data_IF_973713413327
#
_entry.id   IF_973713413327
#
_cell.length_a   1.000
_cell.length_b   1.000
_cell.length_c   1.000
_cell.angle_alpha   90.00
_cell.angle_beta   90.00
_cell.angle_gamma   90.00
#
_symmetry.space_group_name_H-M   'P 1'
#
loop_
_entity.id
_entity.type
_entity.pdbx_description
1 polymer ?
#
# COMPACT_ATOMS: atom_id res chain seq x y z
N UNK A 1 -8.06 18.18 -7.75
CA UNK A 1 -8.51 16.78 -7.38
C UNK A 1 -8.28 16.43 -5.78
N UNK A 2 -7.15 16.87 -4.96
CA UNK A 2 -7.27 17.06 -3.88
C UNK A 2 -8.78 17.18 -3.22
N UNK A 3 -8.75 18.95 -2.91
CA UNK A 3 -9.64 19.26 -2.75
C UNK A 3 -11.12 18.58 -3.18
N UNK A 4 -11.21 18.53 -4.32
CA UNK A 4 -12.60 17.64 -4.83
C UNK A 4 -12.98 16.77 -3.85
N UNK A 5 -11.37 15.59 -4.01
CA UNK A 5 -11.89 14.51 -3.42
C UNK A 5 -12.37 14.93 -1.89
N UNK A 6 -11.55 15.83 -0.66
CA UNK A 6 -12.48 16.18 0.47
C UNK A 6 -13.50 16.64 0.70
N UNK A 7 -14.53 17.30 -0.46
CA UNK A 7 -15.51 18.00 -0.81
C UNK A 7 -16.44 16.85 -0.72
N UNK A 8 -16.11 16.03 -2.02
CA UNK A 8 -16.79 14.59 -1.38
C UNK A 8 -16.69 13.87 -0.80
N UNK A 9 -15.89 13.93 -0.01
CA UNK A 9 -15.77 12.97 1.33
C UNK A 9 -16.73 13.82 2.62
N UNK A 10 -16.94 14.86 2.79
CA UNK A 10 -17.28 15.89 3.52
C UNK A 10 -18.69 15.73 3.30
N UNK A 11 -19.38 16.22 2.71
CA UNK A 11 -20.45 16.03 1.52
C UNK A 11 -21.19 14.64 1.90
N UNK A 12 -20.70 13.58 1.63
CA UNK A 12 -20.72 11.94 1.94
C UNK A 12 -20.88 11.48 3.68
N UNK A 13 -19.73 11.89 3.81
CA UNK A 13 -19.81 12.01 5.41
C UNK A 13 -20.86 12.90 6.40
N UNK A 14 -21.74 13.74 6.00
CA UNK A 14 -21.66 14.22 6.78
C UNK A 14 -21.13 15.11 8.02
N UNK A 15 -19.95 15.64 7.60
CA UNK A 15 -18.91 15.82 8.75
C UNK A 15 -18.49 17.47 8.52
N UNK A 16 -18.33 18.24 9.29
CA UNK A 16 -17.84 19.78 9.22
C UNK A 16 -16.43 19.59 9.10
N UNK A 17 -15.52 20.01 8.59
CA UNK A 17 -14.12 20.22 7.98
C UNK A 17 -13.61 20.76 9.69
N UNK A 18 -14.30 21.05 10.44
CA UNK A 18 -13.88 22.15 11.94
C UNK A 18 -13.87 20.70 12.96
N UNK A 19 -14.78 19.44 12.67
CA UNK A 19 -14.72 18.76 13.44
C UNK A 19 -13.97 17.92 13.24
N UNK A 20 -12.67 17.70 12.44
CA UNK A 20 -11.96 16.90 11.99
C UNK A 20 -10.62 17.52 13.40
N UNK A 21 -9.86 15.87 13.64
CA UNK A 21 -8.89 16.66 15.13
C UNK A 21 -8.03 15.81 13.99
N UNK A 22 -7.53 15.16 13.53
CA UNK A 22 -6.40 14.71 12.69
C UNK A 22 -6.08 14.58 11.30
N UNK A 23 -5.06 15.23 10.85
CA UNK A 23 -5.46 15.05 9.31
C UNK A 23 -3.95 15.09 8.95
N UNK A 24 -4.13 13.56 8.14
CA UNK A 24 -2.40 12.89 7.39
C UNK A 24 -2.98 13.29 5.89
N UNK A 25 -1.48 14.24 5.43
CA UNK A 25 -1.68 14.11 3.92
C UNK A 25 -0.15 13.28 3.74
N UNK A 26 -0.32 12.39 2.53
CA UNK A 26 0.70 11.84 1.72
C UNK A 26 0.62 12.39 0.26
N UNK A 27 1.91 12.83 0.01
CA UNK A 27 2.11 13.01 -1.20
C UNK A 27 3.84 12.85 -1.96
N UNK A 28 4.62 12.04 -2.17
CA UNK A 28 5.68 11.44 -2.25
C UNK A 28 6.95 12.44 -2.74
N UNK A 29 6.94 12.94 -3.79
CA UNK A 29 7.44 13.64 -4.83
C UNK A 29 6.92 15.49 -4.80
N UNK A 30 5.92 16.03 -4.41
CA UNK A 30 5.65 17.70 -4.07
C UNK A 30 5.56 17.58 -2.61
N UNK A 31 6.55 18.14 -2.32
CA UNK A 31 6.30 19.28 -0.66
C UNK A 31 6.88 20.26 -0.65
N UNK A 32 5.84 21.10 -0.99
CA UNK A 32 6.01 22.78 -1.07
C UNK A 32 5.99 23.42 0.67
N UNK A 33 6.60 24.39 0.66
CA UNK A 33 6.46 25.06 1.90
C UNK A 33 5.90 26.39 1.40
N UNK A 34 4.60 26.26 2.00
CA UNK A 34 4.12 26.03 2.98
C UNK A 34 3.13 24.62 2.40
N UNK A 35 3.17 23.06 3.89
CA UNK A 35 3.10 21.92 3.17
C UNK A 35 1.51 21.96 2.50
N UNK A 36 1.29 20.63 2.13
CA UNK A 36 -0.47 20.06 1.73
C UNK A 36 -1.31 20.37 2.32
N UNK A 37 -0.83 19.57 4.07
CA UNK A 37 -1.82 19.82 4.92
C UNK A 37 -1.85 21.09 5.62
N UNK A 38 -0.80 22.15 5.42
CA UNK A 38 -1.39 23.63 6.10
C UNK A 38 -2.19 24.20 4.72
N UNK A 39 -2.12 23.63 3.54
CA UNK A 39 -2.89 24.41 2.36
C UNK A 39 -4.58 23.86 2.82
N UNK A 40 -4.26 22.75 3.16
CA UNK A 40 -5.77 22.09 3.49
C UNK A 40 -6.30 22.95 4.44
N UNK A 41 -5.41 23.05 5.37
CA UNK A 41 -5.88 24.05 6.95
C UNK A 41 -6.67 24.58 6.66
N UNK A 42 -5.68 25.64 6.06
CA UNK A 42 -6.24 26.83 4.98
C UNK A 42 -7.56 27.04 4.26
N UNK A 43 -7.58 26.42 3.75
CA UNK A 43 -8.94 26.04 2.72
C UNK A 43 -9.82 26.07 3.39
N UNK A 44 -9.98 24.87 4.29
CA UNK A 44 -11.36 24.91 4.90
C UNK A 44 -11.80 25.38 6.22
N UNK A 45 -10.87 26.63 6.41
CA UNK A 45 -10.64 26.80 7.63
C UNK A 45 -11.09 25.89 9.15
N UNK A 46 -10.19 24.48 9.23
CA UNK A 46 -10.09 23.58 9.93
C UNK A 46 -9.57 24.06 11.42
N UNK A 47 -10.06 23.50 12.49
CA UNK A 47 -9.74 23.67 14.26
C UNK A 47 -8.26 24.66 14.08
N UNK A 48 -8.36 25.23 15.13
CA UNK A 48 -6.37 25.64 15.39
C UNK A 48 -5.67 24.52 16.29
N UNK A 49 -6.41 23.71 16.81
CA UNK A 49 -5.59 22.39 17.71
C UNK A 49 -5.72 21.13 17.06
N UNK A 50 -5.59 21.51 15.23
CA UNK A 50 -5.76 20.20 14.68
C UNK A 50 -4.38 19.58 14.57
N UNK A 51 -3.96 18.20 14.73
CA UNK A 51 -2.80 17.12 14.47
C UNK A 51 -2.44 17.22 13.27
N UNK A 52 -1.92 18.00 12.31
CA UNK A 52 -1.67 17.50 11.19
C UNK A 52 -0.28 17.22 10.40
N UNK A 53 -0.47 16.01 9.48
CA UNK A 53 0.66 15.43 9.39
C UNK A 53 0.96 15.66 7.77
N UNK A 54 2.24 15.86 6.65
CA UNK A 54 2.22 15.70 5.90
C UNK A 54 3.42 14.65 5.29
N UNK A 55 3.16 13.91 5.01
CA UNK A 55 4.07 12.45 4.58
C UNK A 55 4.71 13.04 3.15
N UNK A 56 6.17 12.93 2.92
CA UNK A 56 6.94 13.07 1.99
C UNK A 56 7.68 11.48 2.12
N UNK A 57 8.48 11.42 0.46
CA UNK A 57 9.24 10.46 -0.27
C UNK A 57 9.02 9.00 0.35
N UNK A 58 7.85 8.64 0.33
CA UNK A 58 7.30 6.78 1.09
C UNK A 58 6.89 6.55 -0.23
N UNK A 59 6.89 6.69 -1.28
CA UNK A 59 6.58 6.31 -2.14
C UNK A 59 5.11 5.40 -2.26
N UNK A 60 4.74 4.39 -3.04
CA UNK A 60 3.51 4.11 -3.41
C UNK A 60 2.79 3.35 -1.94
N UNK A 61 3.80 3.16 -0.81
CA UNK A 61 3.47 2.64 0.17
C UNK A 61 2.58 3.86 0.93
N UNK A 62 2.75 4.99 0.84
CA UNK A 62 2.03 6.42 1.95
C UNK A 62 1.16 5.88 2.34
N UNK A 63 0.16 5.10 1.58
CA UNK A 63 -1.08 5.19 1.49
C UNK A 63 -2.10 4.59 2.88
N UNK A 64 -0.93 3.20 3.03
CA UNK A 64 -0.94 2.38 4.63
C UNK A 64 0.13 2.91 5.73
N UNK A 65 0.69 3.20 5.83
CA UNK A 65 1.41 4.01 6.21
C UNK A 65 0.57 5.48 7.33
N UNK A 66 -0.14 6.15 5.90
CA UNK A 66 -0.80 7.05 6.37
C UNK A 66 -1.91 6.42 7.65
N UNK A 67 -2.48 5.77 7.30
CA UNK A 67 -3.59 4.83 7.93
C UNK A 67 -3.22 4.69 9.07
N UNK A 68 -1.67 4.25 9.47
CA UNK A 68 -1.37 3.49 10.80
C UNK A 68 -1.39 4.90 11.25
N UNK A 69 -0.60 5.45 10.93
CA UNK A 69 -0.59 7.27 11.46
C UNK A 69 -1.84 7.56 12.37
N UNK A 70 -3.03 7.27 11.45
CA UNK A 70 -4.23 7.90 11.64
C UNK A 70 -5.00 7.44 12.58
N UNK A 71 -4.58 6.03 13.11
CA UNK A 71 -4.98 4.57 14.16
C UNK A 71 -4.50 5.48 15.15
N UNK A 72 -2.95 5.70 15.49
CA UNK A 72 -2.13 5.68 16.26
C UNK A 72 -2.44 7.25 17.04
N UNK A 73 -2.70 8.15 16.33
CA UNK A 73 -3.14 9.56 16.61
C UNK A 73 -4.53 9.81 16.78
N UNK A 74 -5.29 9.20 16.61
CA UNK A 74 -6.71 8.52 16.80
C UNK A 74 -6.93 8.14 18.38
N UNK A 75 -5.94 7.04 18.42
CA UNK A 75 -6.09 6.09 20.04
C UNK A 75 -5.59 7.00 21.17
N UNK A 76 -3.99 8.35 20.58
CA UNK A 76 -3.41 9.00 21.84
C UNK A 76 -4.09 9.87 21.78
N UNK A 77 -4.67 10.98 20.95
CA UNK A 77 -5.53 12.18 20.90
C UNK A 77 -6.76 12.35 21.77
N UNK A 78 -7.60 11.16 21.76
CA UNK A 78 -9.06 11.27 21.49
C UNK A 78 -9.95 12.24 21.12
N UNK A 79 -8.89 12.30 19.35
CA UNK A 79 -9.58 13.73 18.47
C UNK A 79 -10.54 13.03 17.85
N UNK A 80 -11.36 11.87 17.56
CA UNK A 80 -12.45 11.83 17.33
C UNK A 80 -12.61 10.96 15.77
N UNK A 81 -12.04 12.31 14.98
CA UNK A 81 -12.07 11.72 13.58
C UNK A 81 -10.90 12.04 12.70
N UNK A 82 -10.20 11.45 12.07
CA UNK A 82 -8.91 11.54 11.51
C UNK A 82 -9.29 11.74 10.44
N UNK A 83 -8.67 12.12 9.15
CA UNK A 83 -8.99 12.51 7.67
C UNK A 83 -7.40 12.03 7.02
N UNK A 84 -7.76 10.89 6.17
CA UNK A 84 -6.37 10.65 5.87
C UNK A 84 -6.09 11.11 3.86
N UNK A 85 -5.45 11.62 3.17
CA UNK A 85 -5.76 11.85 1.93
C UNK A 85 -4.55 11.71 1.38
N UNK A 86 -4.30 11.02 0.16
CA UNK A 86 -3.52 10.04 -0.43
C UNK A 86 -3.83 10.82 -2.51
N UNK A 87 -2.63 11.79 -2.33
CA UNK A 87 -2.31 11.94 -3.29
C UNK A 87 -0.61 12.26 -3.94
N UNK A 88 -0.68 12.48 -5.21
CA UNK A 88 0.26 12.24 -6.23
C UNK A 88 0.66 13.49 -7.31
N UNK A 89 1.50 14.03 -7.56
CA UNK A 89 1.80 14.87 -8.53
C UNK A 89 2.62 14.99 -9.44
N UNK A 90 2.69 14.35 -10.37
CA UNK A 90 3.33 13.95 -11.47
C UNK A 90 4.46 14.49 -11.97
N UNK A 91 3.20 16.09 -12.26
CA UNK A 91 4.55 17.49 -12.90
C UNK A 91 5.60 17.24 -12.57
N UNK A 92 6.08 16.96 -11.09
CA UNK A 92 7.22 17.34 -10.56
C UNK A 92 8.02 15.77 -10.77
N UNK A 93 7.77 15.00 -11.19
CA UNK A 93 8.57 13.21 -11.38
C UNK A 93 9.11 13.32 -13.15
N UNK A 94 8.60 14.82 -13.64
CA UNK A 94 9.19 14.42 -15.04
C UNK A 94 10.67 14.49 -16.19
N UNK A 95 11.26 12.94 -15.87
CA UNK A 95 12.37 13.42 -16.20
C UNK A 95 12.45 13.67 -17.67
N UNK A 96 13.57 14.50 -18.46
CA UNK A 96 13.45 15.32 -19.45
C UNK A 96 14.87 14.44 -19.83
N UNK A 97 15.68 13.81 -19.34
CA UNK A 97 16.97 13.05 -19.87
C UNK A 97 16.81 11.93 -20.57
N UNK A 98 17.88 11.15 -20.53
CA UNK A 98 18.29 10.12 -21.76
C UNK A 98 18.17 9.17 -20.75
N UNK A 99 18.71 9.17 -19.46
CA UNK A 99 18.78 7.77 -18.86
C UNK A 99 17.84 6.96 -18.47
N UNK A 100 17.85 5.35 -18.94
CA UNK A 100 16.62 4.69 -19.10
C UNK A 100 15.85 4.77 -18.04
N UNK A 101 16.71 4.45 -16.55
CA UNK A 101 16.17 4.06 -15.39
C UNK A 101 15.31 5.01 -14.49
N UNK A 102 15.29 6.27 -14.84
CA UNK A 102 14.17 7.50 -14.87
C UNK A 102 13.75 7.58 -15.59
N UNK A 103 13.55 7.00 -17.13
CA UNK A 103 12.20 6.99 -18.02
C UNK A 103 11.26 6.10 -17.61
N UNK A 104 11.54 4.91 -17.37
CA UNK A 104 10.41 3.94 -16.61
C UNK A 104 8.96 4.78 -15.90
N UNK A 105 9.66 5.61 -14.81
CA UNK A 105 8.48 6.27 -14.38
C UNK A 105 7.35 7.00 -15.03
N UNK A 106 8.41 7.95 -15.98
CA UNK A 106 7.28 8.85 -16.62
C UNK A 106 6.22 7.65 -17.46
N UNK A 107 6.38 6.46 -18.00
CA UNK A 107 5.22 5.99 -19.39
C UNK A 107 4.33 5.43 -17.72
N UNK A 108 4.28 4.86 -16.62
CA UNK A 108 3.56 4.31 -15.60
C UNK A 108 2.61 5.18 -14.93
N UNK A 109 3.58 6.47 -13.93
CA UNK A 109 2.42 6.96 -13.01
C UNK A 109 1.56 7.89 -13.46
N UNK A 110 0.64 8.03 -12.79
CA UNK A 110 -0.35 9.16 -13.14
C UNK A 110 -0.86 10.12 -11.76
N UNK A 111 -1.57 11.14 -11.86
CA UNK A 111 -1.77 11.76 -10.85
C UNK A 111 -3.17 11.26 -10.67
N UNK A 112 -3.36 11.33 -8.97
CA UNK A 112 -4.62 10.44 -8.35
C UNK A 112 -4.83 11.41 -7.38
N UNK A 113 -5.67 11.46 -6.62
CA UNK A 113 -6.23 11.62 -5.04
C UNK A 113 -7.34 11.08 -4.53
N UNK A 114 -6.78 10.26 -3.14
CA UNK A 114 -8.00 9.71 -2.35
C UNK A 114 -8.32 10.14 -0.78
N UNK A 115 -9.45 10.69 -0.65
CA UNK A 115 -9.44 10.76 1.23
C UNK A 115 -10.82 10.17 1.49
N UNK A 116 -9.78 9.92 3.22
CA UNK A 116 -10.42 8.22 4.19
C UNK A 116 -10.76 9.07 5.02
N UNK A 117 -11.89 9.02 5.60
CA UNK A 117 -12.20 9.60 6.81
C UNK A 117 -12.23 8.26 8.07
N UNK A 118 -11.38 8.55 9.23
CA UNK A 118 -11.36 7.16 9.91
C UNK A 118 -12.19 8.05 11.80
N UNK A 119 -12.22 7.04 11.83
CA UNK A 119 -13.47 7.28 13.40
C UNK A 119 -13.15 6.44 14.23
N UNK A 120 -12.83 6.84 15.58
CA UNK A 120 -12.97 5.91 16.86
C UNK A 120 -13.88 6.35 18.30
N UNK A 121 -15.22 6.82 17.60
CA UNK A 121 -16.40 7.37 17.95
C UNK A 121 -17.04 6.27 17.82
N UNK A 122 -17.67 5.54 18.90
CA UNK A 122 -18.50 4.37 19.36
C UNK A 122 -19.51 4.94 18.60
N UNK A 123 -20.51 6.24 18.44
CA UNK A 123 -21.60 6.63 17.30
C UNK A 123 -21.30 6.20 15.87
N UNK A 124 -20.50 6.41 15.53
CA UNK A 124 -20.17 6.25 14.15
C UNK A 124 -19.52 4.78 13.67
N UNK A 125 -19.58 3.63 14.39
CA UNK A 125 -19.79 2.37 14.42
C UNK A 125 -20.68 1.54 13.12
N UNK A 126 -22.21 2.12 13.53
CA UNK A 126 -23.17 1.51 12.66
C UNK A 126 -23.25 2.41 11.19
N UNK A 127 -22.18 3.52 11.02
CA UNK A 127 -22.32 4.30 9.35
C UNK A 127 -21.15 3.66 9.09
N UNK A 128 -20.01 2.92 9.63
CA UNK A 128 -18.58 2.67 9.58
C UNK A 128 -19.03 1.85 8.17
N UNK A 129 -18.19 2.08 6.64
CA UNK A 129 -18.25 1.20 5.62
C UNK A 129 -17.18 -0.21 6.38
N UNK A 130 -16.27 0.28 7.23
CA UNK A 130 -14.84 -0.78 7.17
C UNK A 130 -14.39 -0.62 8.59
N UNK A 131 -14.23 -1.30 9.17
CA UNK A 131 -13.49 -1.56 10.34
C UNK A 131 -11.79 -2.22 10.30
N UNK A 132 -10.67 -1.22 10.25
CA UNK A 132 -9.40 -1.35 10.39
C UNK A 132 -9.33 -2.85 11.77
N UNK A 133 -8.70 -3.53 11.21
CA UNK A 133 -8.63 -4.87 12.00
C UNK A 133 -6.68 -4.83 12.32
N UNK A 134 -6.09 -5.20 11.22
CA UNK A 134 -4.38 -5.34 11.43
C UNK A 134 -3.91 -3.96 10.57
N UNK A 135 -3.02 -3.36 10.45
CA UNK A 135 -1.66 -3.10 9.74
C UNK A 135 -0.45 -3.42 10.31
N UNK A 136 0.14 -4.17 9.30
CA UNK A 136 1.61 -4.64 9.59
C UNK A 136 2.75 -3.83 8.76
N UNK A 137 3.50 -3.45 9.19
CA UNK A 137 4.44 -2.33 8.36
C UNK A 137 5.70 -3.42 8.56
N UNK A 138 6.76 -3.47 7.48
CA UNK A 138 8.04 -3.91 6.89
C UNK A 138 9.22 -2.87 6.28
N UNK A 139 9.69 -2.95 7.13
CA UNK A 139 10.74 -1.55 6.52
C UNK A 139 12.21 -2.42 6.20
N UNK A 140 12.67 -2.24 4.99
CA UNK A 140 13.84 -2.87 4.41
C UNK A 140 15.23 -1.97 4.26
N UNK A 141 14.63 -0.47 4.12
CA UNK A 141 15.86 0.73 4.12
C UNK A 141 17.26 0.47 5.14
N UNK A 142 17.25 -0.43 5.74
CA UNK A 142 18.81 -0.48 6.30
C UNK A 142 19.57 -1.33 5.38
N UNK A 143 18.95 -2.39 4.07
CA UNK A 143 19.54 -2.70 3.05
C UNK A 143 19.79 -2.17 2.15
N UNK A 144 21.33 -1.72 1.52
CA UNK A 144 21.66 -0.85 0.66
C UNK A 144 20.92 -1.40 -0.80
N UNK A 145 20.76 -2.58 -1.33
CA UNK A 145 20.05 -2.83 -2.46
C UNK A 145 18.56 -2.23 -2.35
N UNK A 146 17.88 -2.53 -1.03
CA UNK A 146 16.76 -2.25 -0.95
C UNK A 146 16.09 -0.63 -0.69
N UNK A 147 17.43 0.30 -0.21
CA UNK A 147 17.67 1.59 0.04
C UNK A 147 17.68 2.11 -1.65
N UNK A 148 18.28 1.89 -2.05
CA UNK A 148 18.25 2.42 -3.41
C UNK A 148 17.45 1.72 -4.49
N UNK A 149 16.70 0.71 -4.33
CA UNK A 149 15.68 0.08 -5.06
C UNK A 149 14.66 1.27 -5.82
N UNK A 150 14.23 2.37 -5.11
CA UNK A 150 13.77 3.35 -5.79
C UNK A 150 14.38 4.73 -5.51
N UNK A 151 15.30 5.52 -5.97
CA UNK A 151 15.59 7.00 -5.19
C UNK A 151 15.55 7.94 -6.03
N UNK A 152 15.78 9.25 -5.77
CA UNK A 152 15.52 10.52 -6.58
C UNK A 152 16.89 10.42 -6.17
N UNK A 153 17.41 11.21 -7.94
CA UNK A 153 18.65 11.54 -8.32
C UNK A 153 19.06 12.33 -9.36
N UNK A 154 20.11 12.97 -9.33
CA UNK A 154 20.31 13.71 -10.22
C UNK A 154 21.39 13.15 -11.75
N UNK A 155 20.95 12.97 -12.89
CA UNK A 155 21.61 13.22 -14.08
C UNK A 155 22.74 13.18 -14.24
N UNK A 156 23.56 13.17 -15.06
CA UNK A 156 24.89 14.11 -15.81
C UNK A 156 24.51 15.51 -15.90
N UNK A 157 23.59 15.87 -16.59
CA UNK A 157 23.09 17.49 -16.69
C UNK A 157 22.04 17.96 -15.86
N UNK A 158 22.34 17.51 -14.55
CA UNK A 158 21.73 17.66 -13.72
C UNK A 158 19.58 17.46 -13.89
N UNK A 159 19.24 17.54 -14.34
CA UNK A 159 17.96 16.76 -14.54
C UNK A 159 17.86 15.76 -13.78
N UNK A 160 16.93 16.22 -12.62
CA UNK A 160 15.90 15.10 -11.19
C UNK A 160 15.29 14.08 -11.66
N UNK A 161 15.23 12.76 -11.90
CA UNK A 161 14.60 12.24 -12.11
C UNK A 161 14.39 11.03 -11.04
N UNK A 162 13.49 10.10 -11.21
CA UNK A 162 13.21 8.82 -9.54
C UNK A 162 13.96 7.70 -10.63
N UNK A 163 15.07 7.08 -10.26
CA UNK A 163 14.88 6.10 -10.82
C UNK A 163 14.78 4.66 -10.36
N UNK A 164 15.03 3.51 -10.78
CA UNK A 164 13.94 2.02 -10.49
C UNK A 164 15.56 1.67 -10.93
N UNK A 165 16.03 1.15 -9.86
CA UNK A 165 16.56 -0.39 -9.91
C UNK A 165 15.94 -2.03 -10.54
N UNK A 166 17.07 -2.15 -11.15
CA UNK A 166 16.47 -3.79 -11.84
C UNK A 166 16.37 -4.69 -11.21
N UNK A 167 16.88 -4.36 -9.59
CA UNK A 167 16.51 -5.33 -8.21
C UNK A 167 15.06 -5.43 -7.63
N UNK A 168 14.53 -4.26 -8.18
CA UNK A 168 13.18 -4.01 -6.81
C UNK A 168 11.88 -5.09 -7.03
N UNK A 169 12.06 -6.13 -8.35
CA UNK A 169 11.11 -7.36 -7.93
C UNK A 169 11.55 -8.06 -7.01
N UNK A 170 13.13 -8.22 -7.15
CA UNK A 170 13.40 -9.09 -5.96
C UNK A 170 13.89 -8.63 -4.34
N UNK A 171 14.46 -7.35 -4.14
CA UNK A 171 14.09 -6.41 -2.70
C UNK A 171 12.50 -6.65 -2.41
N UNK A 172 11.67 -6.33 -3.47
CA UNK A 172 9.96 -6.65 -3.56
C UNK A 172 9.97 -8.24 -2.38
N UNK A 173 9.91 -9.24 -3.42
CA UNK A 173 9.43 -10.07 -3.23
C UNK A 173 10.22 -10.93 -1.38
N UNK A 174 11.16 -10.59 -0.86
CA UNK A 174 11.98 -10.43 0.06
C UNK A 174 11.19 -9.76 1.15
N UNK A 175 10.57 -8.16 0.65
CA UNK A 175 10.09 -7.50 1.53
C UNK A 175 8.53 -8.13 2.20
N UNK A 176 7.88 -8.55 0.78
CA UNK A 176 6.56 -9.29 0.61
C UNK A 176 6.86 -10.57 1.58
N UNK A 177 7.85 -11.74 1.48
CA UNK A 177 8.08 -12.73 2.51
C UNK A 177 8.27 -12.51 4.19
N UNK A 178 8.84 -11.73 4.24
CA UNK A 178 9.01 -10.72 5.51
C UNK A 178 7.57 -10.43 6.17
N UNK A 179 6.75 -9.21 5.27
CA UNK A 179 5.72 -9.09 5.64
C UNK A 179 4.65 -10.10 5.61
N UNK A 180 4.42 -10.89 4.76
CA UNK A 180 3.48 -12.09 4.91
C UNK A 180 3.43 -12.70 6.61
N UNK A 181 4.60 -13.18 7.02
CA UNK A 181 5.09 -13.91 8.00
C UNK A 181 4.68 -13.34 9.16
N UNK A 182 5.09 -12.02 9.08
CA UNK A 182 4.33 -11.24 10.18
C UNK A 182 2.87 -11.08 10.42
N UNK A 183 2.13 -10.80 8.90
CA UNK A 183 0.47 -10.70 9.04
C UNK A 183 -0.17 -12.17 9.19
N UNK A 184 0.49 -13.40 8.83
CA UNK A 184 -0.32 -14.39 8.55
C UNK A 184 -0.43 -14.70 9.86
N UNK A 185 -0.03 -15.05 11.39
CA UNK A 185 -0.25 -15.47 12.44
C UNK A 185 -1.51 -13.75 13.11
N UNK A 186 -1.98 -13.54 12.18
CA UNK A 186 -3.31 -12.42 12.77
C UNK A 186 -4.30 -12.82 11.53
N UNK A 187 -4.25 -13.22 10.59
CA UNK A 187 -5.29 -13.16 9.77
C UNK A 187 -5.84 -14.69 9.29
N UNK A 188 -4.57 -15.94 9.40
CA UNK A 188 -4.90 -17.25 8.53
C UNK A 188 -5.45 -17.84 10.18
N UNK A 189 -6.41 -18.68 9.71
CA UNK A 189 -7.11 -19.92 10.70
C UNK A 189 -5.98 -20.73 10.93
N UNK A 190 -6.28 -21.16 12.29
CA UNK A 190 -5.70 -21.54 12.90
C UNK A 190 -4.51 -23.06 12.59
N UNK A 191 -5.43 -23.75 11.37
CA UNK A 191 -4.98 -25.11 10.64
C UNK A 191 -3.60 -24.54 9.94
N UNK A 192 -4.44 -23.49 8.79
CA UNK A 192 -2.94 -22.77 7.85
C UNK A 192 -2.08 -22.77 8.52
N UNK A 193 -1.98 -21.81 10.35
CA UNK A 193 -0.70 -21.28 11.11
C UNK A 193 0.02 -22.56 11.47
N UNK A 194 -0.51 -23.77 11.84
CA UNK A 194 -0.34 -25.10 12.19
C UNK A 194 1.00 -25.70 10.67
N UNK A 195 0.47 -25.69 9.56
CA UNK A 195 0.77 -26.31 8.22
C UNK A 195 2.11 -24.98 8.25
N UNK A 196 1.61 -23.58 8.38
CA UNK A 196 3.24 -22.67 7.99
C UNK A 196 4.13 -23.12 9.14
N UNK A 197 3.90 -22.62 10.31
CA UNK A 197 4.51 -23.13 11.69
C UNK A 197 5.74 -24.47 11.59
N UNK A 198 4.96 -25.48 11.40
CA UNK A 198 5.46 -26.32 10.77
C UNK A 198 6.66 -26.33 9.46
N UNK A 199 6.02 -26.21 8.69
CA UNK A 199 7.00 -25.73 7.27
C UNK A 199 8.49 -24.82 7.90
N UNK A 200 8.16 -24.06 8.42
CA UNK A 200 8.99 -22.98 8.80
C UNK A 200 10.12 -24.24 10.26
N UNK A 201 9.77 -25.15 10.90
CA UNK A 201 10.19 -25.51 12.20
C UNK A 201 11.02 -26.40 11.59
N UNK A 202 10.70 -27.03 9.93
CA UNK A 202 10.81 -28.37 9.56
C UNK A 202 12.01 -28.21 8.51
N UNK A 203 12.25 -26.99 8.08
CA UNK A 203 13.26 -26.26 7.28
C UNK A 203 14.19 -25.85 8.73
N UNK A 204 14.53 -25.49 9.89
CA UNK A 204 14.96 -24.86 10.47
C UNK A 204 16.07 -26.12 11.54
N UNK A 205 15.15 -27.23 11.25
CA UNK A 205 15.49 -28.47 12.20
C UNK A 205 16.04 -29.03 10.83
N UNK A 206 15.99 -29.16 9.62
CA UNK A 206 16.83 -29.65 8.13
C UNK A 206 17.27 -28.53 7.50
N UNK A 207 18.08 -28.04 7.69
CA UNK A 207 18.78 -27.04 6.87
C UNK A 207 19.51 -27.44 5.30
N UNK A 208 18.54 -27.88 4.54
CA UNK A 208 19.08 -28.13 2.89
C UNK A 208 20.37 -27.59 2.44
N UNK A 209 21.14 -28.35 1.92
CA UNK A 209 22.66 -27.77 1.40
C UNK A 209 22.63 -27.99 -0.09
N UNK A 210 21.97 -27.03 -0.42
CA UNK A 210 21.73 -27.06 -2.12
C UNK A 210 21.84 -25.68 -2.32
N UNK A 211 22.51 -24.81 -3.66
CA UNK A 211 23.17 -23.79 -3.83
C UNK A 211 22.51 -23.87 -4.97
N UNK A 212 20.84 -24.30 -5.96
CA UNK A 212 20.81 -23.94 -7.22
C UNK A 212 19.02 -23.44 -6.88
N UNK A 213 18.42 -22.45 -7.67
CA UNK A 213 16.96 -22.47 -7.98
C UNK A 213 16.43 -23.49 -8.64
N UNK A 214 16.13 -24.02 -8.02
CA UNK A 214 15.08 -25.34 -9.65
C UNK A 214 14.21 -24.52 -10.27
N UNK A 215 14.02 -24.76 -11.42
CA UNK A 215 13.25 -24.62 -12.62
C UNK A 215 11.66 -24.71 -12.07
N UNK A 216 10.89 -24.00 -12.78
CA UNK A 216 9.60 -24.03 -12.43
C UNK A 216 8.63 -25.57 -12.70
N UNK A 217 8.51 -26.20 -12.02
CA UNK A 217 7.67 -27.53 -12.31
C UNK A 217 6.69 -27.14 -13.01
N UNK A 218 6.45 -27.36 -14.00
CA UNK A 218 4.98 -27.92 -14.68
C UNK A 218 5.16 -29.63 -14.40
N UNK A 219 3.80 -29.45 -13.96
CA UNK A 219 2.80 -30.90 -13.48
C UNK A 219 3.46 -31.36 -11.79
N UNK A 220 3.22 -31.13 -11.25
CA UNK A 220 2.01 -32.33 -9.94
C UNK A 220 2.94 -33.05 -8.67
N UNK A 221 3.97 -32.68 -9.55
CA UNK A 221 5.24 -34.05 -8.08
C UNK A 221 6.02 -33.40 -7.30
N UNK A 222 5.60 -34.16 -6.02
CA UNK A 222 6.66 -33.73 -4.81
C UNK A 222 7.65 -34.45 -4.64
N UNK A 223 8.59 -33.39 -5.14
CA UNK A 223 9.96 -34.15 -4.70
C UNK A 223 10.73 -32.31 -5.27
N UNK A 224 10.68 -31.26 -4.11
CA UNK A 224 11.96 -30.43 -3.77
C UNK A 224 11.32 -29.18 -3.15
N UNK A 225 11.29 -29.36 -1.73
CA UNK A 225 10.76 -28.19 -0.90
C UNK A 225 10.84 -27.37 -0.86
N UNK A 226 9.91 -26.51 -2.16
CA UNK A 226 9.13 -25.14 -2.21
C UNK A 226 8.91 -24.84 -0.77
N UNK A 227 9.39 -23.44 -0.07
CA UNK A 227 8.84 -23.34 0.90
C UNK A 227 7.06 -22.84 0.95
N UNK A 228 7.04 -23.46 1.84
CA UNK A 228 4.75 -23.26 1.68
C UNK A 228 5.11 -22.12 1.82
N UNK A 229 4.15 -21.56 1.02
CA UNK A 229 3.28 -20.06 0.84
C UNK A 229 1.57 -20.96 1.55
N UNK A 230 0.92 -19.70 2.93
CA UNK A 230 -0.09 -19.58 3.32
C UNK A 230 -0.78 -19.12 2.24
N UNK A 231 -2.21 -20.13 2.66
CA UNK A 231 -3.56 -20.07 1.57
C UNK A 231 -3.99 -18.68 2.25
N UNK A 232 -3.81 -17.10 1.43
CA UNK A 232 -4.27 -16.13 1.63
C UNK A 232 -5.71 -15.98 1.55
N UNK A 233 -6.23 -16.92 0.52
CA UNK A 233 -8.08 -16.64 -0.16
C UNK A 233 -8.60 -17.47 1.57
N UNK A 234 -8.11 -17.97 2.43
CA UNK A 234 -8.58 -18.38 3.70
C UNK A 234 -8.73 -17.07 4.40
N UNK A 235 -7.94 -16.10 4.53
CA UNK A 235 -7.76 -15.08 5.15
C UNK A 235 -8.85 -13.80 4.83
N UNK A 236 -8.85 -13.85 3.87
CA UNK A 236 -9.71 -12.60 2.90
C UNK A 236 -10.60 -13.20 1.52
N UNK A 237 -11.76 -12.05 1.27
CA UNK A 237 -12.48 -12.29 0.50
C UNK A 237 -12.18 -11.66 -0.50
N UNK A 238 -11.38 -10.59 -0.54
CA UNK A 238 -10.83 -9.06 -1.45
C UNK A 238 -9.61 -9.24 -1.42
N UNK A 239 -8.95 -8.58 -2.58
CA UNK A 239 -7.62 -8.54 -2.38
C UNK A 239 -7.54 -6.67 -3.66
N UNK A 240 -6.99 -5.68 -2.71
CA UNK A 240 -6.14 -4.65 -3.26
C UNK A 240 -4.90 -4.86 -3.44
N UNK A 241 -3.98 -5.12 -4.34
CA UNK A 241 -2.52 -5.20 -4.53
C UNK A 241 -1.71 -4.36 -5.25
N UNK A 242 -1.39 -3.35 -4.98
CA UNK A 242 -0.77 -2.04 -5.31
C UNK A 242 0.21 -2.76 -5.73
N UNK A 243 0.36 -2.34 -7.77
CA UNK A 243 1.65 -2.43 -8.20
C UNK A 243 2.04 -1.42 -9.11
N UNK A 244 2.87 -1.16 -9.39
CA UNK A 244 3.38 -0.07 -10.03
C UNK A 244 3.58 -0.14 -11.80
N UNK A 245 3.46 -1.75 -12.13
CA UNK A 245 3.44 -2.29 -13.61
C UNK A 245 2.48 -3.71 -13.36
N UNK A 246 2.38 -4.12 -14.61
CA UNK A 246 1.80 -5.42 -14.83
C UNK A 246 2.45 -6.75 -14.57
N UNK A 247 3.64 -6.34 -15.16
CA UNK A 247 4.70 -7.17 -14.24
C UNK A 247 4.80 -7.92 -12.71
N UNK A 248 4.86 -6.87 -12.38
CA UNK A 248 4.82 -6.72 -10.53
C UNK A 248 3.74 -7.25 -10.19
N UNK A 249 2.31 -7.55 -10.91
CA UNK A 249 0.98 -7.97 -10.83
C UNK A 249 1.40 -9.32 -11.08
N UNK A 250 1.71 -9.72 -12.33
CA UNK A 250 1.98 -10.87 -12.42
C UNK A 250 2.81 -11.65 -11.71
N UNK A 251 4.02 -11.36 -10.54
CA UNK A 251 4.82 -11.53 -9.44
C UNK A 251 4.55 -11.78 -8.47
N UNK A 252 3.06 -10.60 -7.76
CA UNK A 252 2.43 -11.10 -6.56
C UNK A 252 1.66 -11.94 -6.92
N UNK A 253 1.18 -12.17 -8.06
CA UNK A 253 0.05 -13.43 -8.12
C UNK A 253 0.36 -14.73 -8.22
N UNK A 254 1.58 -14.96 -9.00
CA UNK A 254 2.15 -16.19 -8.76
C UNK A 254 2.86 -16.42 -7.19
N UNK A 255 3.52 -15.44 -6.69
CA UNK A 255 4.29 -15.67 -5.69
C UNK A 255 3.07 -15.75 -3.98
N UNK A 256 1.53 -15.60 -4.36
CA UNK A 256 0.79 -15.63 -3.37
C UNK A 256 -0.21 -16.59 -3.90
N UNK A 257 -0.42 -17.11 -4.94
CA UNK A 257 -0.97 -18.40 -5.38
C UNK A 257 -2.33 -17.57 -5.44
N UNK A 258 -2.46 -16.27 -6.25
CA UNK A 258 -4.31 -15.50 -6.46
C UNK A 258 -4.58 -16.27 -7.81
N UNK A 259 -5.51 -16.30 -7.65
CA UNK A 259 -6.15 -16.31 -9.26
C UNK A 259 -6.51 -14.98 -10.02
N UNK A 260 -6.65 -15.24 -11.06
CA UNK A 260 -7.35 -13.45 -11.74
C UNK A 260 -8.43 -12.61 -11.92
N UNK A 261 -8.88 -13.58 -11.23
CA UNK A 261 -10.67 -12.97 -9.74
C UNK A 261 -10.15 -11.99 -8.94
N UNK A 262 -9.36 -12.24 -7.99
CA UNK A 262 -8.85 -12.22 -7.08
C UNK A 262 -7.87 -10.29 -7.60
N UNK A 263 -7.27 -10.76 -8.45
CA UNK A 263 -6.28 -9.53 -8.80
C UNK A 263 -7.52 -8.41 -10.24
N UNK A 264 -8.01 -8.54 -10.31
CA UNK A 264 -8.94 -7.99 -11.31
C UNK A 264 -9.22 -6.39 -10.89
N UNK A 265 -9.65 -5.94 -9.68
CA UNK A 265 -9.47 -4.66 -9.11
C UNK A 265 -8.18 -4.00 -9.07
N UNK A 266 -6.72 -4.52 -9.08
CA UNK A 266 -5.59 -4.14 -9.21
C UNK A 266 -5.71 -4.12 -10.89
N UNK A 267 -5.59 -5.04 -11.76
CA UNK A 267 -5.71 -4.94 -13.06
C UNK A 267 -6.49 -3.46 -13.57
N UNK A 268 -7.76 -3.78 -13.37
CA UNK A 268 -8.64 -2.71 -14.05
C UNK A 268 -8.33 -0.95 -13.16
N UNK A 269 -7.75 -1.23 -11.95
CA UNK A 269 -7.19 0.25 -11.46
C UNK A 269 -6.00 0.06 -12.35
N UNK A 270 -5.14 -0.17 -12.30
CA UNK A 270 -4.13 0.05 -13.39
C UNK A 270 -4.13 -0.07 -14.98
N UNK A 271 -4.48 -0.60 -15.44
CA UNK A 271 -5.43 -0.29 -16.87
C UNK A 271 -5.94 1.11 -16.85
N UNK A 272 -6.99 1.81 -16.11
CA UNK A 272 -7.85 2.47 -16.47
C UNK A 272 -6.85 3.94 -16.15
N UNK A 273 -6.52 3.57 -14.57
CA UNK A 273 -5.89 4.85 -13.74
C UNK A 273 -4.51 5.45 -14.18
N UNK A 274 -3.50 3.89 -14.49
CA UNK A 274 -2.17 3.81 -14.53
C UNK A 274 -1.69 3.94 -12.62
N UNK A 275 -0.62 3.65 -12.73
CA UNK A 275 -0.06 3.79 -10.99
C UNK A 275 -0.28 5.33 -10.34
N UNK A 276 -1.32 5.64 -9.77
CA UNK A 276 -1.60 7.04 -9.07
C UNK A 276 -0.82 7.11 -8.04
N UNK A 277 0.17 6.44 -7.65
CA UNK A 277 1.30 5.72 -6.53
C UNK A 277 0.36 5.47 -5.07
N UNK A 278 0.29 6.47 -4.13
CA UNK A 278 -0.15 5.70 -2.94
C UNK A 278 -1.60 5.77 -2.56
N UNK A 279 -2.23 6.80 -4.00
CA UNK A 279 -3.71 6.41 -3.90
C UNK A 279 -4.30 5.19 -4.42
N UNK A 280 -3.55 4.74 -5.39
CA UNK A 280 -3.69 3.04 -6.07
C UNK A 280 -4.71 2.41 -5.36
N UNK A 281 -4.48 1.87 -4.14
CA UNK A 281 -4.90 0.93 -2.99
C UNK A 281 -6.48 1.34 -3.19
N UNK A 282 -6.72 2.97 -3.29
CA UNK A 282 -7.70 3.29 -2.88
C UNK A 282 -8.98 3.01 -3.88
N UNK A 283 -8.09 3.44 -5.29
CA UNK A 283 -8.79 3.23 -6.85
C UNK A 283 -9.39 2.00 -6.91
N UNK A 284 -8.54 0.92 -6.28
CA UNK A 284 -8.49 -0.67 -6.22
C UNK A 284 -9.98 -1.13 -5.29
N UNK A 285 -10.06 -0.37 -4.21
CA UNK A 285 -11.04 -0.84 -3.00
C UNK A 285 -12.51 0.41 -3.75
N UNK A 286 -12.30 1.06 -4.34
CA UNK A 286 -13.30 1.61 -4.79
C UNK A 286 -13.95 0.70 -5.77
N UNK A 287 -13.11 0.18 -6.97
CA UNK A 287 -13.63 -0.45 -7.58
C UNK A 287 -14.45 -1.61 -7.03
N UNK A 288 -14.06 -2.43 -5.96
CA UNK A 288 -15.05 -3.24 -5.47
C UNK A 288 -15.98 -3.14 -5.22
N UNK A 289 -16.12 -1.78 -4.70
CA UNK A 289 -17.36 -1.25 -3.74
C UNK A 289 -18.19 -1.04 -5.13
N UNK A 290 -17.53 -0.09 -6.09
CA UNK A 290 -18.47 -0.12 -7.46
C UNK A 290 -19.18 -1.23 -8.17
N UNK A 291 -18.51 -2.42 -7.81
CA UNK A 291 -18.94 -3.66 -8.52
C UNK A 291 -19.72 -4.13 -7.39
N UNK A 292 -20.15 -4.20 -6.35
CA UNK A 292 -20.89 -4.86 -5.47
C UNK A 292 -20.43 -5.93 -5.14
N UNK A 293 -19.12 -5.88 -5.17
CA UNK A 293 -18.49 -7.19 -4.29
C UNK A 293 -18.33 -7.57 -3.03
N UNK A 294 -17.71 -6.62 -2.65
CA UNK A 294 -17.90 -6.28 -0.90
C UNK A 294 -19.07 -6.71 -0.39
N UNK A 295 -19.42 -7.16 0.87
CA UNK A 295 -20.63 -7.54 1.74
C UNK A 295 -19.86 -7.30 2.64
N UNK A 296 -21.13 -7.17 3.43
CA UNK A 296 -20.80 -6.80 5.03
C UNK A 296 -19.97 -8.55 5.81
N UNK A 297 -18.45 -7.79 6.38
CA UNK A 297 -18.20 -8.70 6.95
C UNK A 297 -17.06 -9.55 6.15
N UNK A 298 -16.68 -9.45 4.99
CA UNK A 298 -16.18 -9.62 4.30
C UNK A 298 -14.57 -9.28 4.54
N UNK A 299 -13.37 -9.75 4.45
CA UNK A 299 -12.56 -8.79 5.05
C UNK A 299 -11.75 -9.07 3.52
N UNK A 300 -11.03 -7.43 3.55
CA UNK A 300 -10.05 -6.53 2.29
C UNK A 300 -8.92 -6.83 3.07
N UNK A 301 -7.59 -7.28 1.99
CA UNK A 301 -6.39 -7.15 2.02
C UNK A 301 -5.98 -6.39 1.59
N UNK A 302 -5.37 -4.88 1.55
CA UNK A 302 -4.09 -3.75 0.96
C UNK A 302 -3.57 -4.57 0.98
N UNK A 303 -2.26 -3.87 0.38
CA UNK A 303 -0.95 -4.58 -0.13
C UNK A 303 0.09 -3.27 -0.85
N UNK A 304 0.68 -2.70 0.28
CA UNK A 304 1.31 -1.48 -0.95
C UNK A 304 2.80 -1.37 -0.89
N UNK A 305 3.70 -1.35 -2.23
CA UNK A 305 5.26 -1.09 -2.14
C UNK A 305 5.47 0.43 -2.32
N UNK A 306 6.71 0.61 -1.29
CA UNK A 306 7.11 1.68 -1.78
C UNK A 306 9.32 2.10 -1.61
N UNK A 307 9.66 3.07 -1.62
CA UNK A 307 10.67 3.78 -1.14
C UNK A 307 11.50 3.32 -0.07
N UNK A 308 12.83 3.21 -0.21
CA UNK A 308 13.35 2.65 0.92
C UNK A 308 13.17 1.05 1.36
N UNK A 309 13.22 0.23 0.39
CA UNK A 309 11.93 -0.19 0.36
C UNK A 309 11.07 -0.60 1.41
N UNK A 310 10.00 -0.74 1.73
CA UNK A 310 8.44 -0.99 2.21
C UNK A 310 7.66 -1.42 1.40
N UNK A 311 6.87 -2.08 2.61
CA UNK A 311 5.98 -3.23 2.05
C UNK A 311 5.27 -3.21 3.56
N UNK A 312 3.68 -3.21 3.23
CA UNK A 312 2.80 -2.51 3.98
C UNK A 312 1.36 -3.28 3.84
N UNK A 313 0.65 -4.04 4.75
CA UNK A 313 -0.50 -4.35 4.25
C UNK A 313 -1.45 -4.04 5.65
N UNK A 314 -2.83 -3.40 4.58
CA UNK A 314 -3.61 -3.57 6.18
C UNK A 314 -4.74 -4.37 5.73
N UNK A 315 -5.89 -4.58 6.94
CA UNK A 315 -6.72 -5.59 6.69
C UNK A 315 -7.90 -4.73 7.37
N UNK A 316 -8.93 -4.92 6.59
CA UNK A 316 -10.22 -4.38 6.25
C UNK A 316 -11.45 -5.21 6.75
N UNK A 317 -12.74 -4.96 7.64
CA UNK A 317 -13.41 -5.86 7.40
C UNK A 317 -14.70 -5.24 7.26
#
# INVERSE_FOLDING_TARGET
AMFAALDELFDKCRVRPKDVGVLVVNCSLFNPTPSLSAMIVNHYKMRGNILSYNLGGMGCSAGVISIDLARDMLQASGAGLAVVVSTEAVSFTWYAGKRRSMLIPNAFFRAGAAAVLLSNRRRDFRRAKYQLEHVVRTHKGADDRAFRSVYQEEDEQRIKGLSISRDLVEVGGHALKTNITTLGPLVLPFSEQLLFFAGVLFRHLYPSKTSTPPPPAANGDTSAAAPYIPDFKRAFEHFCMHAASRDVLEHLQRNLGLRDADLEASRAALHRFGNTSSSSIWYELAYLEAKGRVRRGDRVWQLAFGSGFKCNSAVWR
#
